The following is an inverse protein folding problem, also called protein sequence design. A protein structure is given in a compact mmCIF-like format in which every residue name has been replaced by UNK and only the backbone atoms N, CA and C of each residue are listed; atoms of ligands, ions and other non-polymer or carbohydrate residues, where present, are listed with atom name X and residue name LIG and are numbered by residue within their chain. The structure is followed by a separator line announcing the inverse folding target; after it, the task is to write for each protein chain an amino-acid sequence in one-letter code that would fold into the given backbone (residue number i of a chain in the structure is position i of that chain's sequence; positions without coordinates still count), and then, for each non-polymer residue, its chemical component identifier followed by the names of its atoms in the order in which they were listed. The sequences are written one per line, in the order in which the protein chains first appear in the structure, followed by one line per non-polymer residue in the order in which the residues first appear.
data_IF_342174692921
#
_entry.id   IF_342174692921
#
_cell.length_a   1.000
_cell.length_b   1.000
_cell.length_c   1.000
_cell.angle_alpha   90.00
_cell.angle_beta   90.00
_cell.angle_gamma   90.00
#
_symmetry.space_group_name_H-M   'P 1'
#
loop_
_entity.id
_entity.type
_entity.pdbx_description
1 polymer ?
#
# COMPACT_ATOMS: atom_id res chain seq x y z
N UNK A 1 -7.76 -42.26 -12.13
CA UNK A 1 -6.46 -41.67 -12.54
C UNK A 1 -6.44 -40.89 -13.46
N UNK A 2 -6.86 -40.47 -14.13
CA UNK A 2 -7.12 -39.29 -15.39
C UNK A 2 -6.77 -38.05 -15.64
N UNK A 3 -6.62 -37.38 -14.22
CA UNK A 3 -6.39 -35.83 -14.05
C UNK A 3 -5.15 -35.43 -14.09
N UNK A 4 -3.86 -36.22 -13.45
CA UNK A 4 -2.61 -36.01 -13.64
C UNK A 4 -2.35 -36.17 -14.93
N UNK A 5 -2.56 -36.39 -15.93
CA UNK A 5 -2.20 -36.46 -17.97
C UNK A 5 -2.54 -35.26 -18.12
N UNK A 6 -3.52 -35.00 -18.02
CA UNK A 6 -4.46 -33.75 -18.47
C UNK A 6 -3.60 -32.51 -17.87
N UNK A 7 -3.31 -32.05 -16.78
CA UNK A 7 -2.56 -31.31 -16.63
C UNK A 7 -0.94 -31.27 -16.82
N UNK A 8 -0.63 -32.28 -17.13
CA UNK A 8 0.94 -32.28 -17.81
C UNK A 8 0.89 -31.40 -19.09
N UNK A 9 -0.44 -32.54 -20.35
CA UNK A 9 -0.40 -31.95 -21.21
C UNK A 9 -0.71 -30.24 -21.30
N UNK A 10 -1.02 -29.72 -20.39
CA UNK A 10 -1.73 -28.16 -20.70
C UNK A 10 -0.69 -27.23 -19.74
N UNK A 11 0.37 -28.02 -19.18
CA UNK A 11 1.61 -27.30 -19.11
C UNK A 11 2.57 -26.96 -20.01
N UNK A 12 2.56 -28.28 -21.18
CA UNK A 12 3.39 -28.26 -22.09
C UNK A 12 2.57 -27.60 -23.60
N UNK A 13 1.30 -27.38 -23.43
CA UNK A 13 0.74 -26.65 -24.46
C UNK A 13 1.10 -24.84 -23.96
N UNK A 14 1.03 -24.54 -22.86
CA UNK A 14 1.36 -23.34 -22.66
C UNK A 14 2.81 -22.66 -22.68
N UNK A 15 3.66 -23.69 -22.79
CA UNK A 15 4.90 -23.45 -22.89
C UNK A 15 5.48 -23.63 -24.22
N UNK A 16 5.05 -24.55 -24.73
CA UNK A 16 4.88 -24.33 -26.45
C UNK A 16 3.97 -23.50 -27.10
N UNK A 17 3.17 -22.46 -26.62
CA UNK A 17 2.33 -21.29 -26.61
C UNK A 17 3.59 -20.34 -26.37
N UNK A 18 4.26 -20.54 -25.34
CA UNK A 18 5.44 -19.44 -25.05
C UNK A 18 6.32 -19.00 -25.85
N UNK A 19 7.10 -20.23 -26.78
CA UNK A 19 7.76 -20.50 -27.71
C UNK A 19 7.27 -20.34 -29.15
N UNK A 20 6.21 -20.46 -29.21
CA UNK A 20 5.64 -19.65 -30.28
C UNK A 20 5.22 -18.83 -30.58
N UNK A 21 4.83 -17.80 -29.63
CA UNK A 21 4.54 -15.97 -29.45
C UNK A 21 6.25 -15.77 -29.37
N UNK A 22 7.08 -16.23 -29.47
CA UNK A 22 8.78 -15.57 -29.92
C UNK A 22 8.51 -15.24 -31.29
N UNK A 23 7.91 -15.87 -32.59
CA UNK A 23 8.62 -16.00 -33.76
C UNK A 23 7.54 -15.05 -34.68
N UNK A 24 7.49 -14.25 -35.11
CA UNK A 24 6.50 -12.89 -35.25
C UNK A 24 5.65 -13.74 -36.73
N UNK A 25 5.84 -14.30 -37.20
CA UNK A 25 4.63 -15.11 -38.44
C UNK A 25 3.83 -15.66 -37.31
N UNK A 26 4.21 -16.53 -36.72
CA UNK A 26 3.08 -17.80 -35.24
C UNK A 26 2.48 -16.82 -34.56
N UNK A 27 2.88 -15.51 -33.82
CA UNK A 27 2.20 -15.09 -33.25
C UNK A 27 0.70 -14.42 -33.95
N UNK A 28 1.27 -13.53 -35.16
CA UNK A 28 -0.15 -13.33 -35.84
C UNK A 28 -0.25 -14.41 -36.22
N UNK A 29 -0.84 -15.64 -36.12
CA UNK A 29 -1.27 -16.94 -36.13
C UNK A 29 -1.98 -17.03 -34.86
N UNK A 30 -1.04 -17.12 -33.96
CA UNK A 30 -1.75 -17.19 -32.43
C UNK A 30 -2.90 -16.27 -32.12
N UNK A 31 -2.93 -14.60 -32.59
CA UNK A 31 -3.92 -13.90 -32.53
C UNK A 31 -5.06 -14.06 -33.39
N UNK A 32 -5.00 -14.58 -34.68
CA UNK A 32 -5.80 -15.16 -35.57
C UNK A 32 -6.53 -16.46 -35.18
N UNK A 33 -6.28 -16.75 -34.80
CA UNK A 33 -6.84 -18.40 -34.63
C UNK A 33 -7.67 -18.02 -33.05
N UNK A 34 -7.59 -16.76 -32.38
CA UNK A 34 -8.23 -16.89 -30.81
C UNK A 34 -7.51 -17.05 -29.93
N UNK A 35 -6.13 -17.28 -29.86
CA UNK A 35 -5.47 -17.87 -28.92
C UNK A 35 -5.04 -16.80 -27.82
N UNK A 36 -5.58 -15.68 -27.86
CA UNK A 36 -5.97 -14.69 -26.65
C UNK A 36 -6.79 -14.51 -25.87
N UNK A 37 -8.19 -15.41 -26.70
CA UNK A 37 -9.24 -15.47 -25.75
C UNK A 37 -8.93 -17.09 -25.15
N UNK A 38 -8.85 -17.52 -25.60
CA UNK A 38 -7.96 -19.07 -24.82
C UNK A 38 -6.62 -18.47 -23.49
N UNK A 39 -5.95 -17.80 -23.79
CA UNK A 39 -5.20 -17.59 -22.66
C UNK A 39 -6.15 -16.82 -21.69
N UNK A 40 -6.74 -15.71 -21.70
CA UNK A 40 -7.97 -15.47 -20.77
C UNK A 40 -8.79 -16.49 -20.10
N UNK A 41 -9.10 -17.53 -20.90
CA UNK A 41 -10.05 -18.40 -20.02
C UNK A 41 -8.85 -19.18 -19.37
N UNK A 42 -7.68 -19.57 -19.73
CA UNK A 42 -6.76 -20.32 -18.89
C UNK A 42 -5.81 -19.25 -17.61
N UNK A 43 -6.22 -17.96 -17.63
CA UNK A 43 -6.06 -17.09 -16.78
C UNK A 43 -7.04 -17.41 -15.63
N UNK A 44 -8.36 -18.29 -15.86
CA UNK A 44 -9.51 -18.54 -14.81
C UNK A 44 -9.45 -19.32 -14.27
N UNK A 45 -8.26 -20.36 -14.58
CA UNK A 45 -7.96 -22.14 -13.77
C UNK A 45 -6.57 -21.80 -12.70
N UNK A 46 -7.03 -22.46 -11.99
CA UNK A 46 -5.94 -22.75 -10.37
C UNK A 46 -4.86 -22.91 -10.95
N UNK A 47 -4.08 -23.45 -11.79
CA UNK A 47 -2.56 -24.37 -11.64
C UNK A 47 -2.29 -23.72 -13.06
N UNK A 48 -2.84 -22.87 -13.78
CA UNK A 48 -2.31 -23.01 -15.43
C UNK A 48 -2.23 -20.62 -15.32
N UNK A 49 -3.02 -20.42 -14.44
CA UNK A 49 -3.16 -19.23 -14.49
C UNK A 49 -1.45 -18.25 -14.26
N UNK A 50 -0.99 -18.68 -13.75
CA UNK A 50 0.15 -18.37 -13.20
C UNK A 50 0.82 -18.31 -14.94
N UNK A 51 0.94 -19.33 -15.99
CA UNK A 51 1.17 -19.93 -16.93
C UNK A 51 1.20 -18.71 -18.03
N UNK A 52 -0.88 -18.85 -18.04
CA UNK A 52 -1.15 -18.28 -18.97
C UNK A 52 -0.85 -16.50 -18.82
N UNK A 53 -0.54 -15.94 -17.24
CA UNK A 53 -0.19 -14.34 -17.21
C UNK A 53 1.25 -14.41 -17.81
N UNK A 54 2.27 -15.38 -17.74
CA UNK A 54 3.65 -15.00 -18.28
C UNK A 54 2.89 -14.82 -19.84
N UNK A 55 2.72 -16.06 -20.21
CA UNK A 55 2.29 -16.00 -21.72
C UNK A 55 1.40 -14.36 -22.52
N UNK A 56 0.63 -14.38 -21.30
CA UNK A 56 0.00 -12.62 -21.81
C UNK A 56 0.86 -11.35 -21.96
N UNK A 57 1.98 -11.40 -20.68
CA UNK A 57 2.76 -10.29 -20.34
C UNK A 57 4.15 -10.44 -21.57
N UNK A 58 4.47 -11.87 -21.91
CA UNK A 58 5.43 -11.89 -23.35
C UNK A 58 4.76 -11.35 -24.54
N UNK A 59 3.60 -11.92 -24.19
CA UNK A 59 3.00 -11.30 -25.74
C UNK A 59 2.75 -9.52 -26.44
N UNK A 60 2.69 -9.21 -24.66
CA UNK A 60 2.19 -7.92 -24.97
C UNK A 60 3.53 -7.32 -25.10
N UNK A 61 4.46 -7.23 -25.33
CA UNK A 61 5.79 -6.71 -25.57
C UNK A 61 5.89 -6.45 -26.89
N UNK A 62 5.16 -7.44 -27.75
CA UNK A 62 4.47 -7.16 -29.44
C UNK A 62 3.56 -5.75 -29.36
N UNK A 63 3.61 -4.93 -30.67
CA UNK A 63 2.58 -3.86 -31.03
C UNK A 63 1.01 -4.67 -31.53
N UNK A 64 1.50 -5.17 -32.34
CA UNK A 64 0.38 -6.23 -32.77
C UNK A 64 -0.38 -6.90 -32.14
N UNK A 65 -0.09 -7.25 -31.17
CA UNK A 65 -0.83 -8.03 -29.33
C UNK A 65 -1.67 -6.78 -28.92
N UNK A 66 -1.16 -6.02 -28.66
CA UNK A 66 -1.31 -5.00 -27.90
C UNK A 66 -2.44 -4.24 -28.96
N UNK A 67 -2.69 -4.02 -29.82
CA UNK A 67 -3.42 -3.82 -31.09
C UNK A 67 -4.73 -4.46 -31.24
N UNK A 68 -4.72 -5.95 -31.14
CA UNK A 68 -5.54 -6.94 -31.06
C UNK A 68 -6.20 -6.99 -29.66
N UNK A 69 -5.68 -6.78 -28.56
CA UNK A 69 -6.12 -6.62 -27.59
C UNK A 69 -7.04 -5.22 -27.11
N UNK A 70 -6.81 -4.41 -27.61
CA UNK A 70 -7.47 -3.32 -27.46
C UNK A 70 -8.91 -3.56 -28.12
N UNK A 71 -8.59 -3.56 -29.84
CA UNK A 71 -9.36 -4.05 -30.77
C UNK A 71 -11.29 -5.09 -30.18
N UNK A 72 -10.12 -6.28 -28.86
CA UNK A 72 -11.37 -7.21 -28.29
C UNK A 72 -12.01 -6.54 -27.37
N UNK A 73 -11.53 -5.47 -26.63
CA UNK A 73 -11.84 -4.72 -25.66
C UNK A 73 -11.52 -5.79 -23.80
N UNK A 74 -10.03 -6.57 -24.43
CA UNK A 74 -9.85 -6.91 -23.34
C UNK A 74 -10.18 -6.73 -22.12
N UNK A 75 -9.96 -5.56 -21.52
CA UNK A 75 -9.94 -5.01 -20.19
C UNK A 75 -10.81 -5.29 -19.53
N UNK A 76 -12.44 -5.14 -19.89
CA UNK A 76 -13.40 -5.59 -19.75
C UNK A 76 -13.31 -6.88 -18.97
N UNK A 77 -12.88 -7.65 -19.68
CA UNK A 77 -12.87 -9.72 -19.43
C UNK A 77 -11.66 -9.57 -18.42
N UNK A 78 -10.70 -9.21 -18.54
CA UNK A 78 -9.56 -9.30 -17.32
C UNK A 78 -10.35 -8.70 -16.18
N UNK A 79 -11.23 -7.43 -16.07
CA UNK A 79 -11.71 -7.26 -14.70
C UNK A 79 -12.32 -8.09 -14.15
N UNK A 80 -14.05 -8.67 -14.95
CA UNK A 80 -14.58 -9.63 -14.39
C UNK A 80 -14.01 -10.63 -14.04
N UNK A 81 -12.95 -11.36 -14.58
CA UNK A 81 -11.93 -12.62 -13.83
C UNK A 81 -11.33 -12.14 -12.82
N UNK A 82 -10.83 -10.72 -12.50
CA UNK A 82 -10.35 -10.35 -11.13
C UNK A 82 -11.37 -10.26 -10.57
N UNK A 83 -12.81 -9.49 -10.47
CA UNK A 83 -13.68 -9.35 -9.88
C UNK A 83 -14.46 -10.85 -9.32
N UNK A 84 -14.21 -11.99 -9.71
CA UNK A 84 -14.02 -13.47 -9.67
C UNK A 84 -12.84 -13.86 -8.29
N UNK A 85 -11.76 -13.15 -8.93
CA UNK A 85 -10.86 -13.72 -7.95
C UNK A 85 -10.58 -13.20 -6.49
N UNK A 86 -11.30 -11.84 -6.69
CA UNK A 86 -11.77 -10.70 -5.18
C UNK A 86 -12.67 -11.79 -4.47
N UNK A 87 -14.17 -11.77 -5.38
CA UNK A 87 -15.37 -12.52 -4.57
C UNK A 87 -14.60 -13.66 -4.19
N UNK A 88 -14.91 -14.62 -4.85
CA UNK A 88 -14.91 -16.06 -4.56
C UNK A 88 -13.26 -16.45 -3.86
N UNK A 89 -12.45 -15.70 -3.94
CA UNK A 89 -10.93 -16.41 -3.50
C UNK A 89 -10.64 -16.54 -4.97
N UNK A 90 -8.82 -16.57 -4.93
CA UNK A 90 -8.37 -18.29 -5.54
C UNK A 90 -8.18 -19.25 -4.89
N UNK A 91 -7.87 -20.44 -5.07
CA UNK A 91 -7.69 -21.72 -4.63
C UNK A 91 -6.21 -21.23 -3.84
N UNK A 92 -5.56 -20.89 -4.60
CA UNK A 92 -3.93 -20.13 -3.27
C UNK A 92 -3.92 -18.62 -3.81
N UNK A 93 -4.20 -17.96 -2.73
CA UNK A 93 -4.35 -16.44 -2.87
C UNK A 93 -3.05 -15.84 -3.34
N UNK A 94 -1.78 -16.25 -2.75
CA UNK A 94 -0.21 -15.95 -3.16
C UNK A 94 -0.49 -16.07 -4.91
N UNK A 95 -0.86 -17.42 -5.13
CA UNK A 95 -0.51 -17.11 -6.89
C UNK A 95 -1.53 -16.30 -7.62
N UNK A 96 -2.95 -16.37 -7.11
CA UNK A 96 -3.87 -14.86 -7.33
C UNK A 96 -2.75 -13.33 -7.59
N UNK A 97 -2.27 -13.65 -6.39
CA UNK A 97 -1.39 -11.83 -6.37
C UNK A 97 -0.49 -12.03 -7.11
N UNK A 98 0.23 -13.18 -7.51
CA UNK A 98 1.55 -12.90 -8.36
C UNK A 98 0.81 -13.02 -9.91
N UNK A 99 -0.40 -13.83 -10.25
CA UNK A 99 -0.58 -13.49 -11.25
C UNK A 99 -1.39 -11.71 -11.44
N UNK A 100 -1.63 -11.42 -10.28
CA UNK A 100 -2.18 -10.09 -11.09
C UNK A 100 -1.08 -9.08 -11.02
N UNK A 101 0.12 -9.43 -9.80
CA UNK A 101 1.72 -9.07 -10.19
C UNK A 101 1.73 -8.55 -11.30
N UNK A 102 1.96 -9.45 -11.95
CA UNK A 102 2.53 -9.69 -13.20
C UNK A 102 1.86 -9.21 -14.28
N UNK A 103 0.66 -9.42 -14.21
CA UNK A 103 -0.21 -8.70 -15.47
C UNK A 103 -0.20 -6.95 -15.12
N UNK A 104 0.24 -6.64 -13.93
CA UNK A 104 0.46 -4.83 -13.44
C UNK A 104 1.45 -4.14 -13.70
N UNK A 105 2.50 -5.30 -14.37
CA UNK A 105 3.76 -5.04 -14.33
C UNK A 105 3.93 -4.11 -16.17
N UNK A 106 3.22 -4.22 -16.71
CA UNK A 106 2.72 -3.35 -18.12
C UNK A 106 1.57 -2.36 -17.90
N UNK A 107 2.14 -1.18 -18.61
CA UNK A 107 1.38 0.05 -18.12
C UNK A 107 0.52 0.16 -19.00
N UNK A 108 -0.10 -1.05 -20.54
CA UNK A 108 -0.68 -1.14 -20.99
C UNK A 108 -2.01 -1.70 -20.67
N UNK A 109 -1.65 -2.74 -19.85
CA UNK A 109 -2.70 -3.43 -19.44
C UNK A 109 -3.42 -2.51 -18.14
N UNK A 110 -2.90 -2.24 -17.01
CA UNK A 110 -2.92 -1.37 -16.01
C UNK A 110 -4.09 -0.44 -16.78
N UNK A 111 -3.52 0.56 -17.52
CA UNK A 111 -4.71 1.52 -18.14
C UNK A 111 -6.03 1.04 -18.75
N UNK A 112 -5.93 -0.51 -19.85
CA UNK A 112 -7.32 -0.81 -19.57
C UNK A 112 -7.80 -1.45 -19.02
N UNK A 113 -7.32 -2.08 -17.93
CA UNK A 113 -8.18 -2.30 -16.17
C UNK A 113 -8.57 -0.96 -15.94
N UNK A 114 -8.30 0.07 -15.42
CA UNK A 114 -9.17 1.29 -15.10
C UNK A 114 -9.89 1.30 -16.21
N UNK A 115 -10.14 1.50 -17.17
CA UNK A 115 -10.86 1.58 -18.17
C UNK A 115 -12.14 0.26 -18.26
N UNK A 116 -11.79 -0.66 -18.01
CA UNK A 116 -12.35 -1.96 -17.60
C UNK A 116 -13.19 -1.91 -16.53
N UNK A 117 -13.27 -0.64 -15.66
CA UNK A 117 -13.76 -0.59 -14.20
C UNK A 117 -13.54 -1.48 -13.12
N UNK A 118 -11.54 -2.11 -12.74
CA UNK A 118 -11.00 -2.40 -12.10
C UNK A 118 -11.80 -1.26 -10.43
N UNK A 119 -11.49 0.01 -10.67
CA UNK A 119 -11.93 0.79 -9.47
C UNK A 119 -13.08 0.62 -8.97
N UNK A 120 -13.98 0.53 -10.00
CA UNK A 120 -15.04 0.42 -9.48
C UNK A 120 -15.55 -0.88 -8.79
N UNK A 121 -14.94 -2.09 -9.28
CA UNK A 121 -14.86 -3.44 -8.38
C UNK A 121 -14.43 -3.36 -7.07
N UNK A 122 -13.25 -2.46 -7.19
CA UNK A 122 -12.62 -2.40 -5.63
C UNK A 122 -13.60 -1.66 -4.58
N UNK A 123 -14.59 -0.43 -5.31
CA UNK A 123 -14.91 0.07 -4.57
C UNK A 123 -16.72 -0.69 -3.71
N UNK A 124 -17.34 -1.28 -5.32
CA UNK A 124 -18.42 -2.39 -4.96
C UNK A 124 -17.49 -3.58 -3.43
N UNK A 125 -16.45 -4.25 -3.69
CA UNK A 125 -16.38 -5.21 -3.23
C UNK A 125 -15.84 -4.76 -1.61
N UNK A 126 -15.25 -3.24 -1.20
CA UNK A 126 -15.06 -2.81 0.17
C UNK A 126 -16.29 -2.68 0.70
N UNK A 127 -17.24 -2.47 -0.07
CA UNK A 127 -18.29 -1.53 0.14
C UNK A 127 -19.09 -2.78 0.94
N UNK A 128 -19.17 -4.18 0.86
CA UNK A 128 -19.75 -5.23 0.73
C UNK A 128 -19.80 -5.90 2.31
N UNK A 129 -19.16 -5.24 2.68
CA UNK A 129 -19.25 -5.64 4.35
C UNK A 129 -18.64 -7.16 4.48
N UNK A 130 -18.29 -8.24 3.99
CA UNK A 130 -17.69 -9.24 3.62
C UNK A 130 -16.31 -9.18 4.31
N UNK A 131 -15.66 -9.45 5.19
CA UNK A 131 -14.20 -9.29 5.73
C UNK A 131 -13.26 -9.98 5.28
N UNK A 132 -13.41 -11.27 4.47
CA UNK A 132 -12.77 -12.06 3.73
C UNK A 132 -12.30 -11.32 2.48
N UNK A 133 -13.38 -10.77 1.57
CA UNK A 133 -14.14 -10.10 0.27
C UNK A 133 -12.52 -8.90 0.67
N UNK A 134 -12.93 -8.21 1.39
CA UNK A 134 -12.27 -6.86 1.79
C UNK A 134 -10.69 -6.97 2.43
N UNK A 135 -10.53 -8.32 3.26
CA UNK A 135 -8.75 -8.76 2.83
C UNK A 135 -8.34 -8.90 1.91
N UNK A 136 -8.89 -9.43 1.04
CA UNK A 136 -8.43 -10.00 -0.45
C UNK A 136 -8.03 -8.73 -1.16
N UNK A 137 -9.37 -8.10 -1.45
CA UNK A 137 -9.41 -6.96 -2.10
C UNK A 137 -8.27 -5.60 -1.39
N UNK A 138 -7.65 -5.38 0.03
CA UNK A 138 -6.82 -4.94 0.49
C UNK A 138 -5.11 -5.67 -0.11
N UNK A 139 -4.66 -6.75 0.15
CA UNK A 139 -3.60 -7.72 -0.86
C UNK A 139 -3.76 -7.08 -2.08
N UNK A 140 -4.58 -6.95 -3.11
CA UNK A 140 -4.34 -6.33 -4.86
C UNK A 140 -4.24 -4.64 -4.61
N UNK A 141 -5.03 -4.23 -3.52
CA UNK A 141 -4.64 -2.83 -3.66
C UNK A 141 -3.10 -2.57 -3.13
N UNK A 142 -2.48 -3.70 -2.32
CA UNK A 142 -1.36 -3.60 -2.25
C UNK A 142 -0.35 -3.41 -4.04
N UNK A 143 -0.21 -4.50 -4.55
CA UNK A 143 0.23 -4.92 -5.57
C UNK A 143 -0.22 -3.27 -6.34
N UNK A 144 -1.44 -2.88 -6.52
CA UNK A 144 -2.01 -1.61 -7.44
C UNK A 144 -0.88 -0.82 -6.93
N UNK A 145 -0.51 -0.27 -5.58
CA UNK A 145 -0.02 1.14 -4.94
C UNK A 145 0.94 1.11 -5.73
N UNK A 146 1.92 0.40 -5.96
CA UNK A 146 3.17 0.29 -6.81
C UNK A 146 3.39 1.02 -7.98
N UNK A 147 1.69 1.25 -8.41
CA UNK A 147 2.06 2.05 -9.73
C UNK A 147 0.95 3.49 -9.78
N UNK A 148 1.53 4.16 -9.84
CA UNK A 148 1.41 5.58 -9.94
C UNK A 148 -0.06 6.17 -11.00
N UNK A 149 -0.30 5.50 -11.57
CA UNK A 149 -1.21 5.80 -12.98
C UNK A 149 -2.94 4.81 -11.89
N UNK A 150 -2.68 3.42 -11.41
CA UNK A 150 -3.45 2.73 -10.91
C UNK A 150 -3.81 3.62 -9.79
N UNK A 151 -2.76 4.24 -9.19
CA UNK A 151 -3.37 4.78 -7.75
C UNK A 151 -4.10 6.19 -7.89
N UNK A 152 -3.90 6.89 -8.91
CA UNK A 152 -4.51 8.05 -8.90
C UNK A 152 -5.93 7.61 -9.55
N UNK A 153 -6.07 6.32 -9.47
CA UNK A 153 -7.46 5.82 -10.13
C UNK A 153 -8.14 5.31 -8.92
N UNK A 154 -7.55 5.20 -8.00
CA UNK A 154 -7.81 4.80 -6.36
C UNK A 154 -7.89 6.24 -5.23
N UNK A 155 -7.95 7.13 -5.90
CA UNK A 155 -7.96 8.24 -5.30
C UNK A 155 -9.65 8.91 -4.81
N UNK A 156 -10.28 7.99 -5.03
CA UNK A 156 -11.96 7.63 -4.56
C UNK A 156 -12.04 8.14 -3.09
N UNK A 157 -12.35 9.18 -2.51
CA UNK A 157 -12.16 9.14 -1.07
C UNK A 157 -13.33 8.34 -0.62
N UNK A 158 -14.64 7.43 -0.56
CA UNK A 158 -14.98 6.62 -0.55
C UNK A 158 -13.85 4.96 -0.39
N UNK A 159 -13.54 5.29 -1.25
CA UNK A 159 -12.73 3.96 -1.27
C UNK A 159 -11.66 4.15 -0.13
N UNK A 160 -10.69 4.76 -0.12
CA UNK A 160 -9.87 5.30 1.08
C UNK A 160 -10.49 5.43 2.28
N UNK A 161 -11.46 6.01 2.92
CA UNK A 161 -12.34 5.17 3.68
C UNK A 161 -12.91 4.08 3.83
N UNK A 162 -13.14 3.35 3.26
CA UNK A 162 -13.30 1.96 3.40
C UNK A 162 -11.96 1.11 3.59
N UNK A 163 -10.60 1.50 2.70
CA UNK A 163 -9.63 1.18 3.63
C UNK A 163 -8.82 0.96 4.85
N UNK A 164 -9.22 2.09 5.20
CA UNK A 164 -8.98 2.55 6.33
C UNK A 164 -9.92 1.77 7.44
N UNK A 165 -10.96 2.03 7.31
CA UNK A 165 -11.79 0.74 8.11
C UNK A 165 -11.85 -0.58 8.30
N UNK A 166 -11.70 -1.01 6.77
CA UNK A 166 -11.17 -2.60 6.98
C UNK A 166 -9.61 -2.38 7.53
N UNK A 167 -8.71 -1.68 7.25
CA UNK A 167 -7.40 -1.71 8.25
C UNK A 167 -7.58 -1.81 9.07
N UNK A 168 -8.12 -1.11 10.10
CA UNK A 168 -8.45 -0.99 11.52
C UNK A 168 -9.26 -2.61 11.85
N UNK A 169 -10.34 -3.29 11.40
CA UNK A 169 -11.20 -3.68 11.58
C UNK A 169 -10.69 -5.43 11.71
N UNK A 170 -9.24 -5.79 10.52
CA UNK A 170 -8.66 -6.93 10.58
C UNK A 170 -8.15 -7.52 11.70
N UNK A 171 -7.66 -8.76 11.89
CA UNK A 171 -7.17 -9.80 12.81
C UNK A 171 -5.72 -9.83 12.27
N UNK A 172 -4.83 -9.99 13.32
CA UNK A 172 -3.79 -11.00 13.55
C UNK A 172 -2.74 -10.34 12.53
N UNK A 173 -2.07 -11.08 11.78
CA UNK A 173 -0.79 -11.25 10.81
C UNK A 173 -1.18 -10.31 9.49
N UNK A 174 -2.64 -10.11 9.53
CA UNK A 174 -2.80 -9.35 8.14
C UNK A 174 -2.99 -7.83 8.48
N UNK A 175 -2.68 -7.42 9.84
CA UNK A 175 -2.55 -6.04 9.85
C UNK A 175 -1.28 -5.53 9.09
N UNK A 176 -0.38 -6.34 9.56
CA UNK A 176 0.63 -5.82 8.19
C UNK A 176 0.88 -5.54 7.42
N UNK A 177 0.51 -6.45 6.37
CA UNK A 177 0.31 -6.27 4.91
C UNK A 177 -0.53 -5.26 4.71
N UNK A 178 -1.69 -4.84 5.11
CA UNK A 178 -2.86 -3.99 5.34
C UNK A 178 -2.34 -2.36 5.26
N UNK A 179 -1.31 -2.42 6.45
CA UNK A 179 -0.56 -1.67 6.67
C UNK A 179 0.62 -0.93 5.84
N UNK A 180 0.76 -2.02 5.15
CA UNK A 180 1.73 -1.90 4.13
C UNK A 180 1.47 -1.59 2.50
N UNK A 181 -0.09 -1.52 2.36
CA UNK A 181 -0.87 -1.21 1.29
C UNK A 181 -1.38 0.35 1.36
N UNK A 182 -1.57 0.25 2.90
CA UNK A 182 -1.83 2.04 3.39
C UNK A 182 -0.60 2.98 3.51
N UNK A 183 0.38 2.48 3.88
CA UNK A 183 2.19 2.54 3.75
C UNK A 183 2.20 3.49 2.01
N UNK A 184 2.18 2.37 1.11
CA UNK A 184 1.89 2.60 -0.25
C UNK A 184 0.89 3.71 -0.83
N UNK A 185 0.13 3.72 -0.59
CA UNK A 185 -1.17 4.59 -0.71
C UNK A 185 -0.89 6.16 -0.09
N UNK A 186 -0.20 6.33 1.05
CA UNK A 186 0.18 7.33 1.50
C UNK A 186 1.71 8.18 1.45
N UNK A 187 2.28 7.20 0.18
CA UNK A 187 3.78 8.17 -0.30
C UNK A 187 2.91 9.16 -1.41
N UNK A 188 1.66 9.16 -1.66
CA UNK A 188 1.18 9.77 -2.66
C UNK A 188 0.63 10.89 -1.41
N UNK A 189 0.65 12.26 -2.27
CA UNK A 189 0.62 13.63 -1.02
C UNK A 189 -1.32 13.65 -1.58
N UNK A 190 -2.14 13.27 -2.59
CA UNK A 190 -2.85 13.82 -2.74
C UNK A 190 -4.12 12.45 -1.88
N UNK A 191 -3.60 11.30 -1.95
CA UNK A 191 -4.25 10.49 -1.24
C UNK A 191 -3.65 10.50 0.53
N UNK A 192 -2.65 10.72 0.66
CA UNK A 192 -2.50 11.47 2.20
C UNK A 192 -3.40 12.14 3.11
N UNK A 193 -3.81 13.59 1.41
CA UNK A 193 -4.85 14.36 2.54
C UNK A 193 -5.73 13.87 2.41
N UNK A 194 -6.34 12.87 1.49
CA UNK A 194 -7.28 11.83 1.84
C UNK A 194 -7.55 11.17 3.12
N UNK A 195 -6.96 10.50 3.29
CA UNK A 195 -6.51 9.38 4.36
C UNK A 195 -6.43 10.40 5.57
N UNK A 196 -5.88 11.40 5.67
CA UNK A 196 -6.20 12.69 6.51
C UNK A 196 -7.16 13.20 7.13
N UNK A 197 -8.52 13.51 5.86
CA UNK A 197 -9.81 13.65 5.67
C UNK A 197 -9.71 12.89 6.79
N UNK A 198 -9.85 11.61 6.76
CA UNK A 198 -10.87 10.62 7.55
C UNK A 198 -9.89 10.60 8.98
N UNK A 199 -9.58 10.81 9.36
CA UNK A 199 -8.36 10.90 10.35
C UNK A 199 -9.01 11.07 12.24
N UNK A 200 -10.84 11.14 12.05
CA UNK A 200 -11.52 10.81 13.01
C UNK A 200 -11.66 9.29 12.91
N UNK A 201 -11.91 8.43 12.08
CA UNK A 201 -11.88 6.80 12.04
C UNK A 201 -10.97 6.67 12.91
N UNK A 202 -9.27 7.10 12.46
CA UNK A 202 -8.54 6.54 13.71
C UNK A 202 -8.01 7.35 14.76
N UNK A 203 -8.45 7.91 15.05
CA UNK A 203 -8.61 8.33 16.18
C UNK A 203 -9.58 7.94 17.22
N UNK A 204 -10.98 7.66 16.84
CA UNK A 204 -11.81 7.37 17.20
C UNK A 204 -11.21 5.39 17.74
N UNK A 205 -10.80 4.75 16.84
CA UNK A 205 -10.37 3.85 16.98
C UNK A 205 -9.25 3.15 18.03
N UNK A 206 -8.77 4.21 18.59
CA UNK A 206 -7.45 4.41 19.46
C UNK A 206 -8.49 3.82 20.32
N UNK A 207 -8.82 4.91 21.10
CA UNK A 207 -10.13 4.72 22.17
C UNK A 207 -11.12 3.79 21.82
N UNK A 208 -11.36 2.97 21.25
CA UNK A 208 -12.28 1.60 21.29
C UNK A 208 -11.67 0.39 22.18
N UNK A 209 -12.77 -0.05 22.86
CA UNK A 209 -13.03 -0.95 24.29
C UNK A 209 -12.30 -2.30 23.53
N UNK A 210 -12.46 -2.26 21.89
CA UNK A 210 -11.92 -3.57 21.17
C UNK A 210 -10.57 -3.32 20.90
N UNK A 211 -9.69 -4.39 21.85
CA UNK A 211 -8.37 -4.55 21.72
C UNK A 211 -7.65 -4.86 20.23
N UNK A 212 -8.28 -5.28 19.20
CA UNK A 212 -8.23 -5.65 18.17
C UNK A 212 -8.50 -3.89 16.56
N UNK A 213 -9.23 -3.43 16.89
CA UNK A 213 -9.50 -2.22 16.98
C UNK A 213 -8.43 -1.22 17.00
N UNK A 214 -8.08 -0.91 18.32
CA UNK A 214 -6.84 -0.46 18.96
C UNK A 214 -5.91 -0.94 18.24
N UNK A 215 -4.98 -1.94 17.99
CA UNK A 215 -3.85 -2.60 17.47
C UNK A 215 -4.05 -1.88 15.75
N UNK A 216 -5.07 -1.82 15.43
CA UNK A 216 -5.09 -1.90 14.15
C UNK A 216 -4.89 -0.39 13.50
N UNK A 217 -5.43 -0.05 14.58
CA UNK A 217 -5.36 1.69 14.86
C UNK A 217 -3.42 2.09 14.79
N UNK A 218 -3.07 1.40 15.58
CA UNK A 218 -1.83 1.68 16.01
C UNK A 218 -0.82 1.43 14.79
N UNK A 219 -1.41 0.07 14.07
CA UNK A 219 -0.44 -0.18 13.08
C UNK A 219 -0.66 0.33 12.13
N UNK A 220 -1.47 1.15 11.74
CA UNK A 220 -1.78 2.44 10.39
C UNK A 220 -1.45 3.39 11.11
N UNK A 221 -1.07 3.91 12.40
CA UNK A 221 -0.48 5.10 12.50
C UNK A 221 0.93 5.04 12.49
N UNK A 222 1.39 3.35 12.80
CA UNK A 222 3.21 3.35 12.87
C UNK A 222 3.18 3.41 11.35
N UNK A 223 2.18 2.95 10.04
CA UNK A 223 3.13 2.56 8.70
C UNK A 223 2.96 3.95 8.32
N UNK A 224 2.10 5.26 8.64
CA UNK A 224 1.53 6.34 8.42
C UNK A 224 2.97 7.28 9.33
N UNK A 225 3.71 7.30 10.44
CA UNK A 225 4.82 7.89 10.89
C UNK A 225 5.65 8.45 10.26
N UNK A 226 6.35 7.62 9.24
CA UNK A 226 7.24 8.64 8.38
C UNK A 226 6.56 9.81 7.81
N UNK A 227 5.25 10.54 7.98
CA UNK A 227 4.64 11.68 7.44
C UNK A 227 4.84 12.59 8.75
N UNK A 228 5.33 13.72 8.91
CA UNK A 228 5.27 14.58 9.51
C UNK A 228 3.86 15.54 9.83
N UNK A 229 2.91 15.34 8.94
CA UNK A 229 1.94 15.67 8.94
C UNK A 229 0.85 15.09 9.98
N UNK A 230 0.97 13.64 9.58
CA UNK A 230 0.38 12.54 10.27
C UNK A 230 0.93 12.73 11.89
N UNK A 231 1.99 12.81 12.29
CA UNK A 231 2.75 12.82 13.62
C UNK A 231 2.10 13.82 14.40
N UNK A 232 2.16 14.82 13.53
CA UNK A 232 1.62 16.33 14.18
C UNK A 232 0.01 16.06 14.20
N UNK A 233 -0.69 15.87 13.80
CA UNK A 233 -1.91 15.61 13.82
C UNK A 233 -2.33 14.71 14.95
N UNK A 234 -1.51 13.70 15.17
CA UNK A 234 -2.10 12.47 16.38
C UNK A 234 -1.35 13.02 17.37
N UNK A 235 -0.36 13.75 17.63
CA UNK A 235 0.14 14.83 18.88
C UNK A 235 -0.83 15.56 19.67
N UNK A 236 -1.67 16.49 18.74
CA UNK A 236 -2.42 17.46 18.84
C UNK A 236 -3.71 16.61 19.22
N UNK A 237 -4.34 15.85 19.20
CA UNK A 237 -5.18 15.00 19.64
C UNK A 237 -5.37 14.82 20.65
N UNK A 238 -6.96 15.16 21.35
CA UNK A 238 -7.10 14.55 22.59
C UNK A 238 -6.90 13.13 22.83
N UNK A 239 -7.39 12.23 21.63
CA UNK A 239 -7.26 10.70 21.62
C UNK A 239 -5.57 10.67 22.02
N UNK A 240 -4.91 11.03 21.76
CA UNK A 240 -3.41 10.69 21.77
C UNK A 240 -2.74 10.96 23.16
N UNK A 241 -3.95 12.34 23.91
CA UNK A 241 -2.80 12.53 25.16
C UNK A 241 -4.01 11.99 26.01
N UNK A 242 -5.31 11.47 25.42
CA UNK A 242 -5.86 10.28 26.45
C UNK A 242 -5.27 8.74 26.50
N UNK A 243 -5.28 8.66 25.18
CA UNK A 243 -4.21 7.01 25.64
C UNK A 243 -2.95 7.12 26.14
N UNK A 244 -2.70 8.16 26.07
CA UNK A 244 -0.67 8.21 26.44
C UNK A 244 -1.00 8.11 27.95
N UNK A 245 -2.22 8.74 28.67
CA UNK A 245 -2.46 8.87 30.27
C UNK A 245 -2.80 7.60 30.76
N UNK A 246 -3.67 6.44 30.04
CA UNK A 246 -4.51 5.35 29.91
C UNK A 246 -3.22 4.31 30.00
N UNK A 247 -2.62 4.29 29.00
CA UNK A 247 -1.12 3.63 29.10
C UNK A 247 -0.66 3.30 30.24
N UNK A 248 -0.28 4.34 30.54
CA UNK A 248 0.50 4.59 31.76
C UNK A 248 0.11 4.62 33.26
N UNK A 249 -1.34 4.02 33.00
CA UNK A 249 -2.24 3.34 34.11
C UNK A 249 -2.52 1.71 34.20
N UNK A 250 -2.79 1.43 32.70
CA UNK A 250 -3.56 -0.11 32.41
C UNK A 250 -2.14 -0.69 32.57
N UNK A 251 -1.63 -1.30 33.85
CA UNK A 251 -1.13 -2.56 34.15
C UNK A 251 -1.44 -3.65 34.64
N UNK A 252 -1.51 -4.39 33.73
CA UNK A 252 -1.84 -6.40 33.71
C UNK A 252 -3.78 -6.37 33.25
N UNK A 253 -3.57 -7.06 32.48
CA UNK A 253 -5.31 -7.90 32.09
C UNK A 253 -4.87 -9.12 31.02
N UNK A 254 -4.86 -10.27 31.33
CA UNK A 254 -4.21 -11.80 30.74
C UNK A 254 -5.25 -12.02 29.51
N UNK A 255 -4.69 -11.17 28.23
CA UNK A 255 -4.92 -11.70 26.72
C UNK A 255 -4.00 -11.36 26.01
N UNK A 256 -3.79 -12.48 24.81
CA UNK A 256 -2.23 -12.00 24.07
C UNK A 256 -2.64 -10.82 23.23
N UNK A 257 -3.74 -10.51 23.03
CA UNK A 257 -4.18 -9.46 22.35
C UNK A 257 -4.26 -7.93 22.84
N UNK A 258 -4.54 -8.28 24.27
CA UNK A 258 -4.21 -6.86 24.83
C UNK A 258 -3.04 -6.36 24.84
N UNK A 259 -2.38 -7.38 25.16
CA UNK A 259 -1.11 -7.43 25.33
C UNK A 259 0.16 -6.57 24.05
N UNK A 260 -0.68 -7.18 22.64
CA UNK A 260 -0.03 -7.01 21.87
C UNK A 260 -0.66 -5.21 21.32
N UNK A 261 -1.91 -4.89 21.71
CA UNK A 261 -2.66 -3.81 21.47
C UNK A 261 -1.30 -2.64 22.31
N UNK A 262 -1.00 -2.92 23.96
CA UNK A 262 -0.40 -2.11 24.38
C UNK A 262 0.86 -1.90 24.01
N UNK A 263 1.54 -3.08 23.38
CA UNK A 263 3.34 -3.14 22.77
C UNK A 263 2.70 -1.43 21.44
N UNK A 264 2.07 -2.10 20.83
CA UNK A 264 2.03 -1.56 19.60
C UNK A 264 1.75 0.02 20.23
N UNK A 265 0.81 0.41 21.12
CA UNK A 265 0.62 1.57 21.74
C UNK A 265 1.90 2.68 22.41
N UNK A 266 2.47 1.92 23.17
CA UNK A 266 3.97 2.38 23.55
C UNK A 266 4.94 2.69 22.57
N UNK A 267 4.79 1.67 20.93
CA UNK A 267 5.71 1.89 19.82
C UNK A 267 5.12 3.17 19.11
N UNK A 268 4.02 2.89 19.25
CA UNK A 268 3.29 4.10 18.68
C UNK A 268 3.62 5.45 19.16
N UNK A 269 3.12 5.62 20.58
CA UNK A 269 3.76 6.52 21.60
C UNK A 269 5.23 7.23 21.76
N UNK A 270 6.15 6.30 21.61
CA UNK A 270 7.71 6.52 21.01
C UNK A 270 8.11 6.78 20.24
N UNK A 271 7.27 6.10 18.82
CA UNK A 271 7.72 6.66 17.13
C UNK A 271 7.21 8.08 17.03
N UNK A 272 5.98 8.12 17.44
CA UNK A 272 5.48 9.42 17.27
C UNK A 272 5.44 10.48 18.07
N UNK A 273 6.06 10.18 19.71
CA UNK A 273 6.43 10.76 20.25
C UNK A 273 7.20 12.05 20.08
N UNK A 274 7.84 12.56 21.21
CA UNK A 274 8.58 13.73 20.95
C UNK A 274 10.50 12.98 20.80
N UNK A 275 10.30 12.14 21.91
CA UNK A 275 12.10 11.06 21.46
C UNK A 275 12.03 10.16 20.08
N UNK A 276 11.04 9.78 19.21
CA UNK A 276 10.72 9.19 18.35
C UNK A 276 11.41 10.42 17.01
N UNK A 277 10.92 11.85 17.26
CA UNK A 277 11.55 12.79 16.35
C UNK A 277 12.71 12.95 16.48
N UNK A 278 13.13 12.96 17.74
CA UNK A 278 15.42 13.12 18.04
C UNK A 278 15.84 11.65 17.11
N UNK A 279 15.33 10.30 17.27
CA UNK A 279 15.78 9.64 15.96
C UNK A 279 15.91 10.02 14.62
N UNK A 280 14.26 10.38 14.41
CA UNK A 280 14.42 10.62 12.74
C UNK A 280 14.89 11.52 12.48
N UNK A 281 15.38 12.67 13.27
CA UNK A 281 16.02 14.11 13.07
C UNK A 281 17.57 13.86 12.95
N UNK A 282 17.72 12.55 14.05
CA UNK A 282 19.52 12.35 14.10
C UNK A 282 19.78 11.66 12.29
N UNK A 283 18.53 10.18 12.14
CA UNK A 283 19.12 9.87 10.54
C UNK A 283 18.99 10.64 9.48
N UNK A 284 17.74 11.44 9.52
CA UNK A 284 18.32 12.93 8.55
C UNK A 284 19.22 13.81 8.56
N UNK A 285 19.55 14.15 9.46
CA UNK A 285 20.35 15.27 10.04
C UNK A 285 21.94 14.63 9.62
N UNK A 286 22.06 13.21 9.59
CA UNK A 286 23.50 12.52 9.87
C UNK A 286 23.59 13.13 8.06
N UNK A 287 22.75 13.34 6.93
CA UNK A 287 22.92 13.06 6.03
C UNK A 287 23.39 14.52 5.55
N UNK A 288 23.00 15.91 6.55
CA UNK A 288 23.43 17.42 6.56
C UNK A 288 24.01 17.77 7.45
N UNK A 289 25.76 17.40 7.21
CA UNK A 289 26.62 18.28 8.51
C UNK A 289 26.61 19.28 8.91
N UNK A 290 25.78 20.46 8.30
CA UNK A 290 25.27 21.81 8.93
C UNK A 290 23.89 21.78 9.86
N UNK A 291 23.45 20.62 10.11
CA UNK A 291 22.17 20.42 11.11
C UNK A 291 22.50 20.07 12.29
N UNK A 292 23.84 19.33 13.00
CA UNK A 292 24.34 18.79 13.70
C UNK A 292 24.39 19.72 15.02
N UNK A 293 24.47 20.87 14.68
CA UNK A 293 25.19 22.40 15.55
C UNK A 293 23.70 22.81 16.30
N UNK A 294 23.47 23.08 15.37
CA UNK A 294 21.75 23.26 15.92
C UNK A 294 20.50 22.36 16.87
N UNK A 295 20.89 21.12 16.51
CA UNK A 295 20.50 20.33 17.17
C UNK A 295 20.89 19.90 18.12
N UNK A 296 22.17 19.77 18.55
CA UNK A 296 22.87 19.75 19.61
C UNK A 296 22.88 20.97 21.02
N UNK A 297 22.17 22.27 20.25
CA UNK A 297 21.81 23.73 20.78
C UNK A 297 20.47 22.93 21.39
N UNK A 298 19.68 22.62 20.32
CA UNK A 298 17.78 21.95 20.81
C UNK A 298 18.31 21.43 21.86
N UNK A 299 18.98 19.80 21.87
CA UNK A 299 19.15 18.88 22.84
C UNK A 299 20.18 18.83 24.25
N UNK A 300 20.35 20.60 24.65
CA UNK A 300 20.80 20.79 25.77
C UNK A 300 19.66 21.30 26.10
N UNK A 301 19.18 22.01 25.61
CA UNK A 301 17.89 22.74 25.74
C UNK A 301 16.81 22.12 26.37
N UNK A 302 16.39 21.31 25.97
CA UNK A 302 15.40 19.73 26.30
C UNK A 302 15.35 18.73 27.01
N UNK A 303 16.75 18.82 27.45
CA UNK A 303 17.02 17.61 28.34
C UNK A 303 17.64 18.54 29.90
N UNK A 304 17.61 20.16 30.18
CA UNK A 304 18.35 20.73 31.27
C UNK A 304 16.94 21.96 31.55
N UNK A 305 15.82 21.75 30.43
CA UNK A 305 15.26 22.72 31.17
C UNK A 305 15.41 24.20 31.17
N UNK A 306 16.16 24.75 30.64
CA UNK A 306 16.49 26.01 30.56
C UNK A 306 15.75 26.57 29.05
N UNK A 307 14.72 27.20 29.20
CA UNK A 307 14.20 28.20 28.43
C UNK A 307 15.10 29.38 28.16
N UNK A 308 15.94 29.48 27.10
CA UNK A 308 16.72 30.65 26.83
C UNK A 308 16.12 31.39 26.10
N UNK A 309 16.20 33.06 25.79
CA UNK A 309 15.36 33.43 25.03
C UNK A 309 16.52 33.85 24.08
N UNK A 310 15.79 33.25 22.83
CA UNK A 310 16.54 33.57 21.77
C UNK A 310 16.31 35.30 21.59
N UNK A 311 17.69 35.74 21.48
CA UNK A 311 17.84 37.21 21.47
C UNK A 311 18.46 37.18 19.68
N UNK A 312 17.72 38.20 18.95
CA UNK A 312 17.60 38.06 17.84
C UNK A 312 19.15 38.50 17.62
N UNK A 313 19.95 38.08 16.62
CA UNK A 313 21.07 38.53 16.08
C UNK A 313 20.08 39.30 14.76
N UNK A 314 20.22 40.54 14.53
CA UNK A 314 20.05 41.21 13.67
C UNK A 314 21.73 41.57 12.87
N UNK A 315 21.69 41.20 11.83
CA UNK A 315 23.32 40.97 11.23
C UNK A 315 22.70 42.62 10.45
N UNK A 316 23.52 43.75 11.36
CA UNK A 316 23.84 45.18 10.96
C UNK A 316 25.13 44.88 11.51
N UNK A 317 26.60 44.83 10.33
CA UNK A 317 27.74 45.79 10.43
C UNK A 317 28.82 44.72 9.34
N UNK A 318 28.22 44.94 8.39
CA UNK A 318 29.46 44.88 7.43
C UNK A 318 29.97 45.94 6.90
N UNK A 319 30.58 46.91 7.81
CA UNK A 319 31.66 47.64 6.73
C UNK A 319 32.80 47.97 7.56
N UNK A 320 34.06 48.21 6.72
CA UNK A 320 35.20 48.55 6.47
C UNK A 320 36.52 47.34 7.04
N UNK A 321 37.47 46.92 6.15
CA UNK A 321 38.25 46.95 5.85
C UNK A 321 39.21 46.31 4.29
N UNK A 322 39.03 47.57 3.92
CA UNK A 322 39.77 47.97 2.41
C UNK A 322 40.35 48.89 2.03
N UNK A 323 41.52 49.15 2.77
CA UNK A 323 42.33 50.42 2.03
C UNK A 323 43.74 49.59 2.06
N UNK A 324 44.63 50.18 1.25
CA UNK A 324 46.06 49.66 0.37
C UNK A 324 45.92 48.50 -0.24
N UNK A 325 46.12 48.61 -1.81
CA UNK A 325 47.27 49.65 -2.43
C UNK A 325 46.41 49.80 -3.85
#
# INVERSE_FOLDING_TARGET
MSQSSSFKESDVAMQRLKDLAATDPLRAKIIHAGGLSAILRQLRHKHLGLYAAQVLSDLLDHEDVRQAVCKKKLGSSLVKIFQKWLAQGYVDEDVGISVFKKLMEHNFLRALVIEGGLTGVFSTLLLGKDDEISRRCLSYIAVVSNHPDLLNALSDRQIIKHVLQTVIGLEGTQHKNSAEALKSLANNSDLLIEIMQEREVLLTALLDNDPRRVLGACNTLLALSNHTVVCTMVRNSDSYRKLASNAQRARIDDTDERTRAHEAIEHMLYKMGPRGRFTSLLTSGFQNGAYMTHLIIQMISLFFGFWIPMYSINSDTDKRRSRSS
#
